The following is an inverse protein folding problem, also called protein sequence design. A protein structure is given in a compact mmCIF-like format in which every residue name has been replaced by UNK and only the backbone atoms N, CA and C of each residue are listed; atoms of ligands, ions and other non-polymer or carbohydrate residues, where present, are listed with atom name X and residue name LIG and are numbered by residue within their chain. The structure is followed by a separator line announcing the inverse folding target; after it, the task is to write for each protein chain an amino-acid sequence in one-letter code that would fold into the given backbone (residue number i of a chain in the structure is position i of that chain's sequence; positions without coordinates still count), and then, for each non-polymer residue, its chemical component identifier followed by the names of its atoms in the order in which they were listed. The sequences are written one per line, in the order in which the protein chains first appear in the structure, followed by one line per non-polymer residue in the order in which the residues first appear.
data_IF_140924116510
#
_entry.id   IF_140924116510
#
_cell.length_a   1.000
_cell.length_b   1.000
_cell.length_c   1.000
_cell.angle_alpha   90.00
_cell.angle_beta   90.00
_cell.angle_gamma   90.00
#
_symmetry.space_group_name_H-M   'P 1'
#
loop_
_entity.id
_entity.type
_entity.pdbx_description
1 polymer ?
#
# COMPACT_ATOMS: atom_id res chain seq x y z
N UNK A 1 -8.67 5.59 -10.70
CA UNK A 1 -7.30 4.71 -9.79
C UNK A 1 -6.36 5.22 -9.55
N UNK A 2 -5.63 6.56 -9.88
CA UNK A 2 -5.01 7.27 -9.09
C UNK A 2 -4.96 7.80 -7.77
N UNK A 3 -5.83 8.55 -7.91
CA UNK A 3 -6.82 9.59 -6.32
C UNK A 3 -6.26 7.94 -5.52
N UNK A 4 -7.63 7.09 -5.74
CA UNK A 4 -7.53 6.11 -4.73
C UNK A 4 -6.36 5.77 -4.36
N UNK A 5 -5.41 5.11 -4.68
CA UNK A 5 -4.04 4.90 -4.48
C UNK A 5 -3.74 5.70 -3.40
N UNK A 6 -3.19 7.55 -3.84
CA UNK A 6 -2.49 8.15 -3.52
C UNK A 6 -3.35 8.26 -1.63
N UNK A 7 -4.47 7.97 -1.86
CA UNK A 7 -5.75 8.23 -0.71
C UNK A 7 -5.55 7.16 0.32
N UNK A 8 -5.25 6.14 -0.21
CA UNK A 8 -5.15 4.94 0.55
C UNK A 8 -4.14 4.95 1.34
N UNK A 9 -3.30 5.37 0.93
CA UNK A 9 -1.45 5.56 1.24
C UNK A 9 -1.24 6.53 2.10
N UNK A 10 -1.70 7.55 1.38
CA UNK A 10 -2.62 8.90 2.55
C UNK A 10 -2.81 9.16 3.92
N UNK A 11 -3.69 7.84 3.28
CA UNK A 11 -4.56 7.10 5.38
C UNK A 11 -3.84 5.83 5.62
N UNK A 12 -2.53 5.94 5.54
CA UNK A 12 -2.16 4.79 5.76
C UNK A 12 -2.24 3.25 5.76
N UNK A 13 -3.25 2.83 4.32
CA UNK A 13 -4.21 1.79 4.52
C UNK A 13 -3.08 0.92 3.91
N UNK A 14 -3.29 -0.99 4.24
CA UNK A 14 -2.13 -1.19 3.62
C UNK A 14 -3.29 -1.90 2.36
N UNK A 15 -2.00 -1.97 1.20
CA UNK A 15 -2.41 -1.96 -0.29
C UNK A 15 -1.95 -3.48 -0.56
N UNK A 16 -2.09 -3.72 -1.25
CA UNK A 16 -2.05 -4.94 -2.05
C UNK A 16 -2.05 -4.67 -3.65
N UNK A 17 -1.03 -4.84 -4.29
CA UNK A 17 -1.02 -4.94 -5.67
C UNK A 17 -0.52 -6.92 -6.22
N UNK A 18 -1.40 -7.01 -7.10
CA UNK A 18 -1.33 -8.55 -7.83
C UNK A 18 -1.10 -8.33 -9.53
N UNK A 19 -0.14 -9.72 -9.35
CA UNK A 19 0.56 -9.44 -10.60
C UNK A 19 1.76 -8.52 -10.45
N UNK A 20 1.73 -7.61 -12.10
CA UNK A 20 2.38 -6.79 -11.88
C UNK A 20 1.65 -5.23 -12.06
N UNK A 21 0.68 -5.16 -11.67
CA UNK A 21 0.21 -3.95 -10.47
C UNK A 21 1.09 -2.93 -9.49
N UNK A 22 2.39 -3.44 -9.07
CA UNK A 22 2.64 -3.00 -8.48
C UNK A 22 3.37 -1.78 -9.45
N UNK A 23 3.87 -1.82 -10.45
CA UNK A 23 4.11 -1.24 -11.66
C UNK A 23 3.55 0.59 -11.57
N UNK A 24 2.58 0.36 -10.97
CA UNK A 24 1.87 1.53 -11.17
C UNK A 24 2.07 2.38 -9.80
N UNK A 25 3.30 1.77 -8.48
CA UNK A 25 3.76 2.81 -7.48
C UNK A 25 4.93 3.59 -7.96
N UNK A 26 6.06 3.36 -9.11
CA UNK A 26 6.55 4.72 -9.85
C UNK A 26 5.81 5.91 -10.18
N UNK A 27 5.05 5.56 -11.57
CA UNK A 27 4.22 6.55 -11.84
C UNK A 27 3.75 7.67 -10.78
N UNK A 28 3.41 7.38 -9.58
CA UNK A 28 2.96 8.09 -8.96
C UNK A 28 3.69 8.59 -7.97
N UNK A 29 4.90 8.02 -7.43
CA UNK A 29 6.11 8.37 -6.58
C UNK A 29 5.43 7.62 -5.18
N UNK A 30 4.90 6.44 -5.25
CA UNK A 30 4.73 5.95 -3.96
C UNK A 30 5.95 4.99 -3.22
N UNK A 31 6.39 5.09 -2.14
CA UNK A 31 7.83 4.09 -1.55
C UNK A 31 7.22 2.75 -1.09
N UNK A 32 7.24 1.80 -1.71
CA UNK A 32 6.63 0.45 -0.95
C UNK A 32 7.91 0.60 0.55
N UNK A 33 6.34 -0.11 1.12
CA UNK A 33 6.93 0.10 3.25
C UNK A 33 6.10 -1.86 3.27
N UNK A 34 6.46 -2.33 4.96
CA UNK A 34 5.54 -3.17 4.98
C UNK A 34 3.84 -3.05 5.11
N UNK A 35 3.52 -2.02 4.60
CA UNK A 35 2.03 -1.98 4.13
C UNK A 35 2.01 -1.79 2.50
N UNK A 36 2.74 -2.06 2.19
CA UNK A 36 2.91 -2.44 0.08
C UNK A 36 3.10 -4.07 0.01
N UNK A 37 1.99 -4.60 -0.07
CA UNK A 37 2.25 -6.23 -0.35
C UNK A 37 2.19 -6.23 -1.93
N UNK A 38 3.01 -7.52 -2.25
CA UNK A 38 3.10 -7.35 -4.11
C UNK A 38 3.18 -9.05 -4.06
N UNK A 39 2.38 -9.08 -5.15
CA UNK A 39 2.27 -11.22 -5.25
C UNK A 39 1.74 -11.30 -6.59
N UNK A 40 1.89 -12.29 -6.99
CA UNK A 40 1.18 -12.56 -8.58
C UNK A 40 -0.17 -13.41 -8.18
N UNK A 41 -0.54 -13.77 -6.95
CA UNK A 41 -1.74 -14.44 -6.65
C UNK A 41 -2.01 -13.55 -4.62
N UNK A 42 -3.63 -13.24 -4.55
CA UNK A 42 -3.72 -12.96 -3.09
C UNK A 42 -3.22 -14.41 -2.27
N UNK A 43 -3.40 -15.03 -2.41
CA UNK A 43 -3.62 -16.94 -1.66
C UNK A 43 -2.27 -16.57 -0.80
N UNK A 44 -0.65 -16.37 -1.32
CA UNK A 44 0.18 -16.41 -0.89
C UNK A 44 0.24 -14.79 0.50
N UNK A 45 0.04 -13.72 -0.09
CA UNK A 45 0.11 -12.42 0.74
C UNK A 45 -1.37 -12.35 1.78
N UNK A 46 -2.06 -13.00 2.04
CA UNK A 46 -3.90 -12.84 2.23
C UNK A 46 -3.68 -12.81 4.28
N UNK A 47 -2.50 -13.44 4.46
CA UNK A 47 -2.44 -13.24 6.26
C UNK A 47 -1.63 -12.27 6.42
N UNK A 48 -0.52 -11.95 5.80
CA UNK A 48 0.32 -10.36 5.79
C UNK A 48 -0.69 -9.66 5.85
N UNK A 49 -1.47 -9.42 4.62
CA UNK A 49 -2.38 -8.41 4.79
C UNK A 49 -3.97 -8.28 5.81
N UNK A 50 -3.99 -9.54 5.96
CA UNK A 50 -4.99 -9.99 7.49
C UNK A 50 -4.34 -9.41 8.33
N UNK A 51 -2.88 -9.52 8.59
CA UNK A 51 -2.58 -9.01 10.12
C UNK A 51 -2.01 -7.24 9.69
N UNK A 52 -1.89 -6.47 8.65
CA UNK A 52 -1.74 -5.03 8.53
C UNK A 52 -3.26 -4.87 8.46
N UNK A 53 -4.54 -5.46 8.31
CA UNK A 53 -5.94 -4.66 8.69
C UNK A 53 -6.17 -5.00 9.91
N UNK A 54 -5.81 -5.76 10.76
CA UNK A 54 -6.09 -5.91 11.81
C UNK A 54 -5.20 -4.87 13.24
N UNK A 55 -3.70 -4.72 12.31
CA UNK A 55 -3.13 -3.16 12.94
C UNK A 55 -3.73 -1.49 12.41
N UNK A 56 -5.07 -1.99 12.13
CA UNK A 56 -5.69 -1.15 11.76
C UNK A 56 -4.76 -0.06 10.46
N UNK A 57 -3.72 0.36 11.13
CA UNK A 57 -3.34 1.22 9.94
C UNK A 57 -1.21 1.11 9.36
N UNK A 58 -1.18 1.72 9.09
CA UNK A 58 0.85 1.28 8.75
C UNK A 58 1.70 2.68 8.99
N UNK A 59 1.60 2.34 10.55
CA UNK A 59 1.85 3.87 10.89
C UNK A 59 3.33 4.09 10.67
N UNK A 60 3.92 3.44 10.45
CA UNK A 60 5.97 3.51 10.10
C UNK A 60 5.38 4.75 8.81
N UNK A 61 4.84 4.65 8.26
CA UNK A 61 4.31 5.54 6.85
C UNK A 61 4.06 6.96 7.22
N UNK A 62 3.92 7.02 8.43
CA UNK A 62 3.36 8.74 8.50
C UNK A 62 3.94 9.83 8.29
N UNK A 63 5.24 9.82 8.50
CA UNK A 63 6.12 10.64 7.70
C UNK A 63 6.31 11.14 6.67
N UNK A 64 6.33 9.83 5.64
CA UNK A 64 6.53 10.12 4.32
C UNK A 64 4.68 10.06 3.54
N UNK A 65 3.97 9.84 4.33
CA UNK A 65 2.46 10.08 3.94
C UNK A 65 2.30 11.87 3.80
N UNK A 66 2.75 12.20 4.79
CA UNK A 66 2.22 13.62 4.70
C UNK A 66 2.66 14.29 4.04
N UNK A 67 3.71 14.32 3.15
CA UNK A 67 4.42 14.67 1.57
C UNK A 67 3.53 14.30 0.20
N UNK A 68 2.56 13.22 0.31
CA UNK A 68 2.48 12.72 -0.82
C UNK A 68 0.78 13.73 -0.95
N UNK A 69 0.79 13.73 -2.53
CA UNK A 69 -0.30 15.24 -2.73
C UNK A 69 -1.25 14.38 -3.22
N UNK A 70 -2.40 13.70 -2.03
CA UNK A 70 -3.70 13.38 -2.59
C UNK A 70 -4.74 14.24 -2.28
#
# INVERSE_FOLDING_TARGET
NRHYLLEAYKHLKPIAFLGNNSDLLDPIGLVPDEGTLVGDEFQPIAENFKNLIMAHRVWSREQIAAQIPA
#
